data_IF_836793232770
#
_entry.id   IF_836793232770
#
_cell.length_a   1.000
_cell.length_b   1.000
_cell.length_c   1.000
_cell.angle_alpha   90.00
_cell.angle_beta   90.00
_cell.angle_gamma   90.00
#
_symmetry.space_group_name_H-M   'P 1'
#
loop_
_entity.id
_entity.type
_entity.pdbx_description
1 polymer ?
#
# COMPACT_ATOMS: atom_id res chain seq x y z
N UNK A 1 -22.97 27.31 -16.99
CA UNK A 1 -23.07 26.25 -16.50
C UNK A 1 -21.99 25.40 -16.87
N UNK A 2 -20.97 25.37 -16.03
CA UNK A 2 -19.32 24.88 -16.51
C UNK A 2 -19.45 23.13 -15.97
N UNK A 3 -19.20 22.92 -17.51
CA UNK A 3 -19.06 21.29 -17.40
C UNK A 3 -17.62 20.60 -16.27
N UNK A 4 -18.13 20.23 -15.05
CA UNK A 4 -16.85 19.15 -14.74
C UNK A 4 -16.47 18.45 -15.38
N UNK A 5 -15.31 18.13 -16.11
CA UNK A 5 -14.86 17.30 -17.06
C UNK A 5 -13.98 15.86 -16.17
N UNK A 6 -14.64 14.85 -15.96
CA UNK A 6 -13.68 13.50 -15.52
C UNK A 6 -12.55 13.12 -16.30
N UNK A 7 -11.64 13.36 -15.32
CA UNK A 7 -10.35 13.12 -15.92
C UNK A 7 -10.07 11.19 -16.33
N UNK A 8 -10.01 11.31 -17.75
CA UNK A 8 -9.93 9.81 -18.21
C UNK A 8 -8.84 9.09 -17.27
N UNK A 9 -8.97 7.65 -17.00
CA UNK A 9 -8.02 6.57 -16.82
C UNK A 9 -6.42 6.84 -17.84
N UNK A 10 -5.42 7.33 -17.44
CA UNK A 10 -4.29 6.65 -18.39
C UNK A 10 -4.07 5.57 -19.10
N UNK A 11 -3.60 5.44 -20.39
CA UNK A 11 -4.07 3.80 -20.47
C UNK A 11 -2.54 3.09 -20.40
N UNK A 12 -2.95 1.95 -19.57
CA UNK A 12 -2.32 0.84 -18.79
C UNK A 12 -0.16 0.75 -19.20
N UNK A 13 0.31 0.75 -18.23
CA UNK A 13 1.71 0.59 -18.26
C UNK A 13 2.00 -0.60 -18.65
N UNK A 14 3.36 -1.05 -19.30
CA UNK A 14 3.67 -2.23 -19.44
C UNK A 14 4.23 -2.36 -17.79
N UNK A 15 3.79 -3.34 -17.11
CA UNK A 15 4.24 -3.93 -15.60
C UNK A 15 5.71 -4.29 -15.52
N UNK A 16 6.35 -3.63 -15.59
CA UNK A 16 7.95 -4.10 -14.64
C UNK A 16 8.09 -5.09 -13.98
N UNK A 17 8.86 -6.30 -14.19
CA UNK A 17 8.74 -7.28 -13.45
C UNK A 17 9.77 -7.37 -12.80
N UNK A 18 9.67 -6.59 -11.87
CA UNK A 18 10.99 -6.51 -10.73
C UNK A 18 10.82 -7.14 -9.88
N UNK A 19 9.33 -7.40 -8.81
CA UNK A 19 8.93 -8.47 -8.28
C UNK A 19 9.30 -9.81 -8.89
N UNK A 20 9.07 -10.62 -9.70
CA UNK A 20 9.28 -11.82 -10.46
C UNK A 20 10.67 -12.38 -10.32
N UNK A 21 11.53 -11.27 -10.68
CA UNK A 21 13.45 -11.44 -10.68
C UNK A 21 13.26 -11.57 -9.23
N UNK A 22 13.21 -11.08 -8.18
CA UNK A 22 13.92 -10.93 -7.01
C UNK A 22 12.95 -11.70 -6.19
N UNK A 23 11.80 -12.35 -6.55
CA UNK A 23 11.22 -13.37 -6.24
C UNK A 23 11.96 -14.66 -6.65
N UNK A 24 12.02 -15.17 -7.76
CA UNK A 24 12.99 -15.82 -8.00
C UNK A 24 14.81 -16.11 -7.89
N UNK A 25 14.79 -14.83 -7.66
CA UNK A 25 16.41 -14.86 -6.93
C UNK A 25 16.45 -15.29 -5.45
N UNK A 26 15.38 -15.57 -4.93
CA UNK A 26 14.98 -15.59 -3.12
C UNK A 26 15.03 -17.32 -3.01
N UNK A 27 13.62 -17.90 -4.03
CA UNK A 27 13.73 -19.07 -4.58
C UNK A 27 14.65 -19.75 -4.81
N UNK A 28 15.08 -19.40 -6.03
CA UNK A 28 16.42 -20.66 -6.48
C UNK A 28 17.68 -19.92 -5.33
N UNK A 29 17.52 -19.65 -4.51
CA UNK A 29 18.24 -19.63 -3.24
C UNK A 29 18.24 -20.96 -2.03
N UNK A 30 16.44 -20.43 -1.76
CA UNK A 30 15.49 -21.41 -1.06
C UNK A 30 15.95 -22.85 -1.66
N UNK A 31 15.80 -23.38 -2.31
CA UNK A 31 15.73 -24.67 -3.24
C UNK A 31 17.20 -25.02 -3.03
N UNK A 32 18.66 -24.04 -3.24
CA UNK A 32 19.74 -24.42 -3.25
C UNK A 32 20.64 -24.97 -2.03
N UNK A 33 20.00 -25.47 -1.33
CA UNK A 33 20.65 -26.73 0.05
C UNK A 33 21.39 -27.52 -0.27
N UNK A 34 21.21 -28.24 -1.16
CA UNK A 34 22.08 -29.11 -1.24
C UNK A 34 23.16 -28.87 -2.55
N UNK A 35 24.60 -29.70 -2.17
CA UNK A 35 25.86 -29.25 -2.98
C UNK A 35 26.15 -29.97 -3.84
N UNK A 36 27.03 -29.23 -4.92
CA UNK A 36 28.46 -29.85 -4.95
C UNK A 36 29.52 -28.66 -5.79
N UNK A 37 30.81 -29.07 -5.53
CA UNK A 37 31.46 -28.09 -5.83
C UNK A 37 31.94 -28.83 -7.32
N UNK A 38 31.96 -28.08 -8.68
CA UNK A 38 33.25 -28.25 -9.86
C UNK A 38 33.15 -27.23 -9.87
N UNK A 39 34.57 -26.77 -10.03
CA UNK A 39 35.22 -25.23 -11.01
C UNK A 39 35.14 -25.50 -12.29
N UNK A 40 34.58 -24.48 -12.80
CA UNK A 40 35.66 -24.41 -14.67
C UNK A 40 34.83 -22.61 -14.32
N UNK A 41 35.93 -21.96 -14.94
CA UNK A 41 36.19 -20.66 -15.77
C UNK A 41 35.35 -20.82 -16.35
N UNK A 42 34.58 -19.38 -16.41
CA UNK A 42 34.03 -18.85 -17.74
C UNK A 42 33.62 -17.18 -17.51
N UNK A 43 34.29 -16.47 -18.10
CA UNK A 43 34.65 -15.16 -18.60
C UNK A 43 33.06 -14.68 -18.91
N UNK A 44 32.08 -14.53 -17.53
CA UNK A 44 30.62 -13.72 -17.96
C UNK A 44 30.53 -12.80 -17.05
N UNK A 45 30.73 -11.72 -18.25
CA UNK A 45 30.47 -9.89 -18.02
C UNK A 45 29.19 -9.79 -17.10
N UNK A 46 29.59 -9.47 -16.21
CA UNK A 46 28.70 -9.68 -14.71
C UNK A 46 27.20 -8.70 -14.72
N UNK A 47 26.55 -9.54 -15.18
CA UNK A 47 25.19 -8.20 -15.58
C UNK A 47 24.83 -8.13 -14.14
N UNK A 48 24.87 -7.31 -13.17
CA UNK A 48 24.78 -6.64 -11.79
C UNK A 48 23.12 -6.84 -12.35
N UNK A 49 23.02 -7.38 -12.06
CA UNK A 49 20.79 -7.56 -11.64
C UNK A 49 20.43 -6.33 -10.94
N UNK A 50 19.87 -5.48 -11.68
CA UNK A 50 19.18 -4.26 -11.16
C UNK A 50 18.77 -4.04 -9.50
N UNK A 51 19.08 -3.97 -8.66
CA UNK A 51 18.99 -4.11 -6.99
C UNK A 51 17.33 -3.27 -7.04
N UNK A 52 16.61 -3.49 -6.24
CA UNK A 52 15.47 -3.34 -5.77
C UNK A 52 15.41 -1.06 -5.93
N UNK A 53 14.89 -1.01 -6.45
CA UNK A 53 14.60 0.19 -6.34
C UNK A 53 13.02 0.69 -6.81
N UNK A 54 12.03 0.72 -5.68
CA UNK A 54 11.06 0.94 -5.85
C UNK A 54 9.93 2.45 -4.82
N UNK A 55 9.37 3.29 -5.96
CA UNK A 55 8.29 4.21 -5.20
C UNK A 55 7.13 3.88 -4.57
N UNK A 56 6.74 3.96 -3.44
CA UNK A 56 5.70 3.15 -2.67
C UNK A 56 5.07 4.25 -2.08
N UNK A 57 3.88 4.60 -1.68
CA UNK A 57 3.03 5.71 -1.24
C UNK A 57 1.90 4.58 -0.47
N UNK A 58 2.64 4.65 1.00
CA UNK A 58 2.00 4.66 2.41
C UNK A 58 0.68 5.14 2.54
N UNK A 59 -0.58 4.62 2.73
CA UNK A 59 -1.76 5.50 3.56
C UNK A 59 -2.05 4.94 4.24
N UNK A 60 -2.60 5.77 5.53
CA UNK A 60 -3.39 5.25 7.05
C UNK A 60 -4.37 6.56 7.55
N UNK A 61 -5.03 5.76 8.12
CA UNK A 61 -6.12 6.92 8.76
C UNK A 61 -5.65 6.45 10.05
N UNK A 62 -5.58 7.81 11.31
CA UNK A 62 -5.79 7.33 12.51
C UNK A 62 -7.01 7.24 13.07
N UNK A 63 -7.37 6.50 14.08
CA UNK A 63 -8.94 6.39 14.91
C UNK A 63 -9.44 7.67 15.10
N UNK A 64 -8.80 8.71 15.25
CA UNK A 64 -9.71 10.07 15.43
C UNK A 64 -10.03 10.39 13.85
N UNK A 65 -10.08 10.11 12.74
CA UNK A 65 -10.11 10.05 11.37
C UNK A 65 -10.48 11.33 11.02
N UNK A 66 -9.43 11.97 11.52
CA UNK A 66 -8.98 13.62 11.00
C UNK A 66 -8.68 13.94 9.93
N UNK A 67 -7.71 13.28 9.10
CA UNK A 67 -7.05 13.02 8.37
C UNK A 67 -6.49 11.89 7.82
N UNK A 68 -6.25 11.79 6.24
CA UNK A 68 -5.38 10.28 5.73
C UNK A 68 -4.53 10.97 5.63
N UNK A 69 -3.57 9.92 5.99
CA UNK A 69 -1.61 10.34 5.93
C UNK A 69 -1.38 9.90 4.73
N UNK A 70 -0.14 10.66 4.62
CA UNK A 70 0.19 9.98 3.32
C UNK A 70 1.78 9.40 3.25
N UNK A 71 2.82 8.76 3.22
CA UNK A 71 3.87 8.56 3.06
C UNK A 71 4.83 8.50 1.83
N UNK A 72 5.15 9.12 1.02
CA UNK A 72 5.72 8.89 -0.45
C UNK A 72 7.26 8.21 -0.43
N UNK A 73 7.97 7.04 0.25
CA UNK A 73 8.65 6.12 0.69
C UNK A 73 9.52 5.82 -0.94
N UNK A 74 10.39 5.87 -0.91
CA UNK A 74 11.89 5.41 -2.22
C UNK A 74 12.00 3.89 -1.15
N UNK A 75 12.04 2.94 -1.60
CA UNK A 75 12.96 1.93 -1.41
C UNK A 75 14.23 1.34 -2.22
N UNK A 76 15.05 1.37 -1.82
CA UNK A 76 16.31 0.72 -2.50
C UNK A 76 17.13 -0.80 -1.93
N UNK A 77 17.45 -1.45 -2.37
CA UNK A 77 18.24 -2.66 -1.88
C UNK A 77 18.92 -3.06 -3.01
N UNK A 78 19.85 -2.74 -2.93
CA UNK A 78 21.26 -3.62 -4.00
C UNK A 78 21.25 -5.29 -4.56
N UNK A 79 21.01 -5.70 -3.28
CA UNK A 79 20.92 -7.18 -3.41
C UNK A 79 20.09 -7.80 -2.22
N UNK A 80 19.37 -8.74 -1.92
CA UNK A 80 18.94 -9.53 -1.14
C UNK A 80 19.39 -9.57 0.00
N UNK A 81 20.76 -9.98 0.36
CA UNK A 81 21.43 -9.83 1.18
C UNK A 81 21.98 -8.50 1.89
N UNK A 82 21.84 -7.25 1.00
CA UNK A 82 22.16 -5.28 0.74
C UNK A 82 21.69 -5.10 2.26
N UNK A 83 21.36 -4.29 2.61
CA UNK A 83 20.55 -3.46 3.57
C UNK A 83 19.13 -2.87 2.95
N UNK A 84 18.57 -2.91 3.25
CA UNK A 84 16.99 -1.89 2.83
C UNK A 84 17.27 -0.73 2.81
N UNK A 85 17.23 0.43 2.20
CA UNK A 85 17.33 1.68 2.55
C UNK A 85 15.91 2.40 2.10
N UNK A 86 15.28 3.22 3.16
CA UNK A 86 14.08 3.75 3.18
C UNK A 86 14.42 5.35 2.71
N UNK A 87 14.02 6.05 2.12
CA UNK A 87 13.79 7.52 1.54
C UNK A 87 12.74 8.29 1.83
N UNK A 88 11.90 8.85 2.72
CA UNK A 88 10.73 9.45 2.86
C UNK A 88 11.11 10.64 1.76
N UNK A 89 10.83 10.88 0.99
CA UNK A 89 10.21 11.48 -0.91
C UNK A 89 9.25 12.74 0.16
N UNK A 90 8.06 12.34 0.22
CA UNK A 90 7.10 12.86 0.97
C UNK A 90 6.10 12.77 1.96
N UNK A 91 6.10 13.78 2.48
CA UNK A 91 5.15 13.13 3.73
C UNK A 91 3.83 14.71 3.42
N UNK A 92 2.45 14.30 3.53
CA UNK A 92 1.39 15.21 3.98
C UNK A 92 -0.01 14.38 4.29
N UNK A 93 -0.78 15.56 4.99
CA UNK A 93 -2.71 14.35 4.74
C UNK A 93 -3.39 15.55 4.05
N UNK A 94 -4.16 14.59 4.12
CA UNK A 94 -5.46 15.14 3.18
C UNK A 94 -7.08 14.83 4.10
N UNK A 95 -7.91 15.95 4.74
CA UNK A 95 -8.58 15.52 5.26
C UNK A 95 -9.70 15.00 5.17
N UNK A 96 -10.22 14.00 6.33
CA UNK A 96 -11.22 12.94 5.55
C UNK A 96 -12.90 13.42 6.01
N UNK A 97 -13.61 13.41 4.53
CA UNK A 97 -14.70 13.80 4.51
C UNK A 97 -15.56 14.08 6.04
N UNK A 98 -16.68 15.18 6.05
CA UNK A 98 -16.80 14.59 7.20
C UNK A 98 -18.23 14.02 7.86
N UNK A 99 -18.66 13.58 6.38
CA UNK A 99 -20.04 12.64 6.28
C UNK A 99 -19.64 10.97 7.02
N UNK A 100 -18.88 11.02 6.04
CA UNK A 100 -18.46 9.58 6.00
C UNK A 100 -17.28 9.25 7.77
N UNK A 101 -16.68 10.16 8.07
CA UNK A 101 -16.17 10.43 9.71
C UNK A 101 -17.20 10.02 10.39
N UNK A 102 -18.86 10.95 10.03
CA UNK A 102 -19.72 11.06 11.11
C UNK A 102 -20.01 9.54 11.26
N UNK A 103 -20.18 8.94 9.83
CA UNK A 103 -21.35 7.72 9.90
C UNK A 103 -20.50 6.00 10.08
N UNK A 104 -19.00 6.04 10.15
CA UNK A 104 -18.14 5.19 10.88
C UNK A 104 -18.34 5.72 12.32
N UNK A 105 -17.90 6.84 13.15
CA UNK A 105 -18.45 7.23 14.36
C UNK A 105 -19.62 6.42 14.79
N UNK A 106 -20.62 7.09 14.40
CA UNK A 106 -22.28 6.75 14.62
C UNK A 106 -21.78 4.74 15.02
N UNK A 107 -21.32 4.24 13.90
CA UNK A 107 -21.51 2.54 14.03
C UNK A 107 -20.56 2.26 14.83
N UNK A 108 -19.85 2.77 15.36
CA UNK A 108 -19.01 2.27 16.28
C UNK A 108 -19.51 2.91 18.05
N UNK A 109 -20.34 3.84 17.76
CA UNK A 109 -20.91 4.15 19.25
C UNK A 109 -22.03 3.14 19.37
N UNK A 110 -22.95 2.64 17.97
CA UNK A 110 -23.93 2.14 17.83
C UNK A 110 -23.41 0.59 18.84
N UNK A 111 -22.63 0.12 18.40
CA UNK A 111 -21.98 -1.29 18.21
C UNK A 111 -22.71 -2.32 17.41
N UNK A 112 -23.49 -1.42 15.93
CA UNK A 112 -24.37 -1.96 15.28
C UNK A 112 -23.77 -1.66 13.75
N UNK A 113 -23.52 -2.56 13.25
CA UNK A 113 -22.99 -2.57 11.70
C UNK A 113 -23.28 -4.21 11.37
N UNK A 114 -24.84 -3.85 10.14
CA UNK A 114 -24.88 -4.97 9.67
C UNK A 114 -24.34 -5.04 8.45
N UNK A 115 -23.88 -6.11 8.13
CA UNK A 115 -23.09 -6.47 7.02
C UNK A 115 -22.74 -5.48 5.85
N UNK A 116 -24.32 -5.63 5.87
CA UNK A 116 -24.24 -4.74 3.98
C UNK A 116 -24.00 -3.28 4.15
N UNK A 117 -23.91 -3.00 5.36
CA UNK A 117 -23.60 -1.39 5.63
C UNK A 117 -21.82 -1.41 5.92
N UNK A 118 -21.07 -2.27 6.35
CA UNK A 118 -19.59 -2.62 6.16
C UNK A 118 -19.06 -2.43 4.91
N UNK A 119 -20.06 -3.17 4.30
CA UNK A 119 -19.72 -3.52 2.79
C UNK A 119 -19.97 -2.41 1.80
N UNK A 120 -20.69 -1.26 2.13
CA UNK A 120 -20.90 0.22 1.61
C UNK A 120 -19.82 1.00 2.09
N UNK A 121 -19.27 0.90 3.36
CA UNK A 121 -18.85 1.68 3.79
C UNK A 121 -17.21 1.71 3.52
N UNK A 122 -16.56 0.54 3.31
CA UNK A 122 -15.65 -0.20 2.88
C UNK A 122 -15.23 -0.10 1.39
N UNK A 123 -16.10 0.07 0.24
CA UNK A 123 -15.95 0.87 -0.63
C UNK A 123 -16.15 2.23 -1.03
N UNK A 124 -17.15 3.02 0.16
CA UNK A 124 -16.61 4.35 0.27
C UNK A 124 -15.15 5.09 0.75
N UNK A 125 -14.92 3.96 1.90
CA UNK A 125 -13.70 4.43 2.70
C UNK A 125 -12.57 4.09 1.11
N UNK A 126 -12.51 3.50 0.61
CA UNK A 126 -11.37 3.05 -0.38
C UNK A 126 -11.75 3.85 -1.61
N UNK A 127 -12.82 4.44 -2.00
CA UNK A 127 -13.14 5.70 -3.26
C UNK A 127 -12.66 6.66 -2.43
N UNK A 128 -12.79 7.32 -1.48
CA UNK A 128 -12.14 8.39 -0.61
C UNK A 128 -10.72 8.35 0.00
N UNK A 129 -10.17 7.16 -0.04
CA UNK A 129 -8.46 6.98 -0.51
C UNK A 129 -8.26 6.83 -1.70
N UNK A 130 -8.79 7.07 -2.85
CA UNK A 130 -8.15 6.86 -3.98
C UNK A 130 -8.28 8.07 -4.28
N UNK A 131 -9.55 9.60 -4.30
CA UNK A 131 -9.26 10.61 -4.13
C UNK A 131 -8.71 11.51 -3.43
N UNK A 132 -8.30 10.86 -2.73
CA UNK A 132 -7.37 11.50 -1.52
C UNK A 132 -5.95 11.48 -2.18
N UNK A 133 -5.78 10.14 -2.85
CA UNK A 133 -4.41 10.08 -3.45
C UNK A 133 -4.06 11.03 -4.64
N UNK A 134 -5.26 11.04 -5.31
CA UNK A 134 -5.46 11.97 -6.18
C UNK A 134 -4.73 13.24 -5.88
N UNK A 135 -5.77 14.54 -4.93
CA UNK A 135 -5.50 15.26 -4.42
C UNK A 135 -3.63 15.45 -4.17
N UNK A 136 -3.25 14.83 -3.10
CA UNK A 136 -2.11 14.26 -3.15
C UNK A 136 -1.09 14.43 -3.93
N UNK A 137 -1.29 13.60 -5.06
CA UNK A 137 -0.16 13.37 -5.71
C UNK A 137 -0.23 15.18 -6.58
N UNK A 138 -1.66 15.73 -6.77
CA UNK A 138 -1.26 16.73 -7.54
C UNK A 138 -1.00 17.61 -6.52
N UNK A 139 -1.13 18.02 -5.54
CA UNK A 139 -0.55 19.01 -4.74
C UNK A 139 0.90 19.22 -4.54
N UNK A 140 1.51 18.13 -4.62
CA UNK A 140 3.12 17.98 -4.82
C UNK A 140 3.59 17.88 -5.98
N UNK A 141 3.25 17.60 -7.62
CA UNK A 141 3.20 17.63 -8.54
C UNK A 141 3.57 15.95 -9.15
N UNK A 142 3.46 14.87 -7.93
CA UNK A 142 3.98 13.87 -7.87
C UNK A 142 2.63 13.12 -9.52
N UNK A 143 3.14 12.50 -10.38
CA UNK A 143 2.88 11.36 -11.33
C UNK A 143 2.24 10.14 -10.64
N UNK A 144 0.75 10.44 -10.72
CA UNK A 144 0.69 8.68 -10.46
C UNK A 144 1.55 7.38 -10.85
N UNK A 145 1.74 7.27 -12.26
CA UNK A 145 2.13 6.94 -13.38
C UNK A 145 4.28 6.36 -12.42
N UNK A 146 4.51 7.05 -11.53
CA UNK A 146 5.64 6.89 -11.68
C UNK A 146 5.50 6.01 -9.75
N UNK A 147 4.37 6.01 -8.96
CA UNK A 147 3.98 5.20 -8.10
C UNK A 147 3.81 3.79 -8.53
N UNK A 148 5.02 3.05 -8.02
CA UNK A 148 4.81 1.65 -8.35
C UNK A 148 4.20 0.81 -7.18
N UNK A 149 3.97 1.01 -6.51
CA UNK A 149 2.65 0.36 -4.86
C UNK A 149 2.32 1.40 -4.16
N UNK A 150 0.88 0.43 -3.61
CA UNK A 150 0.11 1.82 -2.88
C UNK A 150 0.09 0.75 -1.43
N UNK A 151 0.19 0.84 -1.12
CA UNK A 151 0.19 0.42 0.53
C UNK A 151 -0.65 1.54 1.78
N UNK A 152 -1.77 0.14 1.71
CA UNK A 152 -2.78 0.94 2.20
C UNK A 152 -3.06 0.33 4.28
N UNK A 153 -2.64 1.06 4.69
CA UNK A 153 -3.26 0.76 6.27
C UNK A 153 -4.79 0.42 6.45
N UNK A 154 -5.76 1.30 5.71
CA UNK A 154 -7.09 0.96 5.92
C UNK A 154 -7.33 1.94 7.16
N UNK A 155 -8.68 2.23 7.28
CA UNK A 155 -9.27 2.74 8.36
C UNK A 155 -9.50 1.85 9.50
N UNK A 156 -9.04 1.73 10.57
CA UNK A 156 -9.21 0.69 11.83
C UNK A 156 -10.74 0.90 12.50
N UNK A 157 -11.69 0.22 12.80
CA UNK A 157 -13.10 -0.16 13.12
C UNK A 157 -12.74 -1.10 14.02
N UNK A 158 -12.11 -2.18 14.33
CA UNK A 158 -12.21 -2.85 15.63
C UNK A 158 -11.16 -3.75 15.96
N UNK A 159 -10.06 -3.57 17.08
CA UNK A 159 -9.35 -4.39 17.46
C UNK A 159 -9.27 -5.24 18.87
N UNK A 160 -9.16 -6.28 18.67
CA UNK A 160 -9.84 -7.22 20.04
C UNK A 160 -8.04 -8.12 20.12
N UNK A 161 -7.09 -7.11 21.22
CA UNK A 161 -5.90 -7.43 21.29
C UNK A 161 -6.00 -8.37 22.32
N UNK A 162 -6.79 -8.61 23.19
CA UNK A 162 -6.80 -9.04 24.26
C UNK A 162 -8.24 -9.78 25.06
N UNK A 163 -8.65 -11.01 23.87
CA UNK A 163 -10.01 -11.41 23.64
C UNK A 163 -10.27 -12.04 25.18
N UNK A 164 -11.96 -11.69 25.63
CA UNK A 164 -12.26 -12.56 27.11
C UNK A 164 -12.01 -13.94 26.50
N UNK A 165 -12.14 -15.11 27.62
CA UNK A 165 -12.79 -16.75 27.24
C UNK A 165 -13.78 -16.89 26.25
N UNK A 166 -13.27 -17.57 24.96
CA UNK A 166 -14.55 -17.87 24.23
C UNK A 166 -14.66 -16.71 23.33
N UNK A 167 -13.73 -15.67 23.15
CA UNK A 167 -13.29 -15.17 21.72
C UNK A 167 -12.09 -15.47 21.14
N UNK A 168 -11.63 -14.67 20.14
CA UNK A 168 -10.84 -15.02 19.28
C UNK A 168 -9.78 -13.44 18.92
N UNK A 169 -8.89 -13.07 18.93
CA UNK A 169 -7.96 -12.18 18.38
C UNK A 169 -8.48 -11.95 17.01
N UNK A 170 -8.93 -10.45 16.90
CA UNK A 170 -9.25 -10.04 15.94
C UNK A 170 -8.87 -8.71 15.27
N UNK A 171 -9.13 -8.22 14.34
CA UNK A 171 -9.13 -6.85 13.63
C UNK A 171 -10.18 -6.68 12.28
N UNK A 172 -10.52 -5.50 12.04
CA UNK A 172 -11.47 -5.52 10.92
C UNK A 172 -10.60 -3.71 10.50
N UNK A 173 -10.53 -3.49 9.36
CA UNK A 173 -10.39 -2.27 8.61
C UNK A 173 -11.05 -2.44 7.55
N UNK A 174 -11.38 -1.11 7.12
CA UNK A 174 -12.07 -0.33 5.91
C UNK A 174 -11.46 -0.20 4.88
N UNK A 175 -11.51 -0.04 3.55
CA UNK A 175 -11.10 0.66 2.50
C UNK A 175 -9.56 -0.10 1.72
N UNK A 176 -9.71 -1.22 2.10
CA UNK A 176 -8.51 -2.17 1.96
C UNK A 176 -8.30 -2.52 0.38
N UNK A 177 -9.19 -2.23 -0.22
CA UNK A 177 -9.49 -2.54 -2.19
C UNK A 177 -9.24 -1.11 -2.48
N UNK A 178 -7.85 -1.19 -2.95
CA UNK A 178 -7.40 0.32 -4.07
C UNK A 178 -7.63 -0.08 -5.19
#
# INVERSE_FOLDING_TARGET
MVMNRLIPAPKGRVRTRIGHRYLEALQSKADGGYQSSSSSSSDDGGQSSPGLSLLILGITSGTAMDDIDFALCRYTQESPEAPLHLDLIQYDSVVMPSKLRSEILSLLREDAAPPSMLSQMDSEMGHTFANAIHIFAHKHGISVDDIDLIGSGGQLITLTGAPPRGQHRSNMCLGKEL
#
